data_IF_336313166635
#
_entry.id   IF_336313166635
#
_cell.length_a   1.000
_cell.length_b   1.000
_cell.length_c   1.000
_cell.angle_alpha   90.00
_cell.angle_beta   90.00
_cell.angle_gamma   90.00
#
_symmetry.space_group_name_H-M   'P 1'
#
loop_
_entity.id
_entity.type
_entity.pdbx_description
1 polymer ?
#
# COMPACT_ATOMS: atom_id res chain seq x y z
N UNK A 1 -13.34 24.67 4.38
CA UNK A 1 -13.07 25.01 6.24
C UNK A 1 -13.26 24.43 7.07
N UNK A 2 -14.16 23.23 7.33
CA UNK A 2 -13.77 21.90 8.15
C UNK A 2 -13.02 21.07 8.65
N UNK A 3 -12.05 21.04 7.30
CA UNK A 3 -11.03 19.98 7.42
C UNK A 3 -9.91 20.91 7.49
N UNK A 4 -9.44 22.24 7.56
CA UNK A 4 -8.36 22.93 7.45
C UNK A 4 -8.92 23.28 8.74
N UNK A 5 -9.74 23.87 10.00
CA UNK A 5 -9.88 23.90 11.50
C UNK A 5 -9.71 23.23 11.85
N UNK A 6 -10.13 21.55 11.33
CA UNK A 6 -9.74 20.26 12.04
C UNK A 6 -8.42 20.17 12.87
N UNK A 7 -7.13 20.33 11.58
CA UNK A 7 -6.20 20.48 11.44
C UNK A 7 -5.11 21.47 12.19
N UNK A 8 -5.70 22.31 12.80
CA UNK A 8 -5.30 23.20 12.85
C UNK A 8 -5.65 23.17 14.80
N UNK A 9 -6.77 22.45 14.95
CA UNK A 9 -7.37 22.87 16.47
C UNK A 9 -6.28 21.46 16.59
N UNK A 10 -6.03 20.18 16.08
CA UNK A 10 -5.43 18.97 16.65
C UNK A 10 -3.94 19.37 16.98
N UNK A 11 -2.93 20.49 15.85
CA UNK A 11 -1.99 21.06 15.98
C UNK A 11 -2.02 22.08 17.40
N UNK A 12 -2.57 23.03 17.28
CA UNK A 12 -3.03 23.49 18.60
C UNK A 12 -3.32 22.71 19.80
N UNK A 13 -3.73 21.70 20.36
CA UNK A 13 -4.38 20.75 21.12
C UNK A 13 -2.68 19.63 21.31
N UNK A 14 -2.15 19.26 20.18
CA UNK A 14 -0.81 18.74 20.18
C UNK A 14 0.55 19.76 20.90
N UNK A 15 0.75 20.50 20.40
CA UNK A 15 1.27 22.10 21.02
C UNK A 15 1.25 22.18 22.36
N UNK A 16 0.09 21.95 22.85
CA UNK A 16 -0.79 22.24 24.06
C UNK A 16 0.22 20.94 25.02
N UNK A 17 -0.34 19.93 24.58
CA UNK A 17 -0.48 18.27 25.24
C UNK A 17 1.25 18.24 25.38
N UNK A 18 2.20 18.49 24.38
CA UNK A 18 3.75 18.87 24.71
C UNK A 18 4.56 19.65 25.16
N UNK A 19 3.98 21.15 25.29
CA UNK A 19 4.58 22.21 25.99
C UNK A 19 3.94 21.96 27.46
N UNK A 20 2.59 21.22 28.22
CA UNK A 20 2.68 21.27 29.09
C UNK A 20 3.50 20.11 29.63
N UNK A 21 3.74 19.03 29.32
CA UNK A 21 4.52 17.82 29.26
C UNK A 21 6.16 18.42 29.43
N UNK A 22 6.60 19.60 28.82
CA UNK A 22 8.19 20.39 28.99
C UNK A 22 7.95 21.19 30.24
N UNK A 23 6.70 21.65 30.39
CA UNK A 23 6.65 22.85 31.14
C UNK A 23 6.97 22.04 33.03
N UNK A 24 6.56 20.68 32.95
CA UNK A 24 5.64 19.91 33.90
C UNK A 24 7.08 19.55 34.23
N UNK A 25 7.95 18.62 33.17
CA UNK A 25 9.45 17.83 33.67
C UNK A 25 10.60 18.31 33.56
N UNK A 26 10.57 19.37 32.44
CA UNK A 26 11.92 20.52 31.99
C UNK A 26 12.87 19.63 31.67
N UNK A 27 12.56 18.28 31.19
CA UNK A 27 13.76 17.26 30.25
C UNK A 27 13.35 16.47 29.50
N UNK A 28 13.68 16.40 28.43
CA UNK A 28 13.01 15.67 27.10
C UNK A 28 12.64 14.39 27.72
N UNK A 29 13.78 13.32 28.36
CA UNK A 29 13.26 12.37 28.65
C UNK A 29 12.35 12.04 29.61
N UNK A 30 11.80 12.02 30.58
CA UNK A 30 10.77 12.87 31.25
C UNK A 30 9.81 12.99 30.84
N UNK A 31 9.61 14.30 29.69
CA UNK A 31 8.36 14.59 29.18
C UNK A 31 7.50 13.64 28.43
N UNK A 32 8.76 13.02 27.62
CA UNK A 32 8.29 11.74 26.50
C UNK A 32 7.71 10.55 27.88
N UNK A 33 8.06 10.11 28.31
CA UNK A 33 7.69 9.30 29.59
C UNK A 33 6.38 9.78 30.18
N UNK A 34 6.16 10.99 30.45
CA UNK A 34 4.89 11.65 30.68
C UNK A 34 4.17 11.69 29.59
N UNK A 35 4.20 11.86 28.65
CA UNK A 35 3.16 11.76 27.57
C UNK A 35 3.12 10.61 26.88
N UNK A 36 3.73 9.13 27.34
CA UNK A 36 3.98 7.56 26.63
C UNK A 36 2.42 7.11 28.05
N UNK A 37 2.58 7.69 29.18
CA UNK A 37 2.29 6.64 29.93
C UNK A 37 0.61 7.50 30.71
N UNK A 38 0.31 8.90 29.81
CA UNK A 38 -1.03 9.44 30.35
C UNK A 38 -1.99 9.23 29.07
N UNK A 39 -3.02 8.44 29.24
CA UNK A 39 -3.66 8.04 28.26
C UNK A 39 -4.18 9.58 27.66
N UNK A 40 -4.90 10.24 28.21
CA UNK A 40 -5.15 11.40 27.67
C UNK A 40 -4.10 12.08 26.39
N UNK A 41 -2.77 12.26 27.23
CA UNK A 41 -1.62 12.92 26.01
C UNK A 41 -1.65 11.91 25.43
N UNK A 42 -1.31 10.75 25.74
CA UNK A 42 -1.18 9.31 23.96
C UNK A 42 -1.99 9.51 23.27
N UNK A 43 -3.70 9.27 23.45
CA UNK A 43 -4.50 9.77 22.60
C UNK A 43 -4.39 11.27 21.72
N UNK A 44 -4.03 12.02 22.50
CA UNK A 44 -4.20 13.48 21.75
C UNK A 44 -2.98 12.82 20.59
N UNK A 45 -1.75 12.59 20.54
CA UNK A 45 -0.84 11.69 19.80
C UNK A 45 -1.07 10.81 18.56
N UNK A 46 -2.15 9.90 18.99
CA UNK A 46 -2.63 9.44 18.48
C UNK A 46 -3.33 9.81 17.15
N UNK A 47 -4.62 10.48 17.89
CA UNK A 47 -5.23 11.51 16.69
C UNK A 47 -4.59 12.33 15.68
N UNK A 48 -3.17 13.35 16.08
CA UNK A 48 -2.39 13.88 15.38
C UNK A 48 -2.13 12.96 14.47
N UNK A 49 -1.32 11.75 14.96
CA UNK A 49 -1.31 10.91 14.14
C UNK A 49 -1.36 10.46 12.84
N UNK A 50 -2.76 9.79 13.17
CA UNK A 50 -3.54 9.54 12.16
C UNK A 50 -4.04 10.57 11.10
N UNK A 51 -3.59 12.41 11.86
CA UNK A 51 -4.50 13.25 10.85
C UNK A 51 -3.11 13.73 9.71
N UNK A 52 -2.10 13.13 10.72
CA UNK A 52 -0.55 13.29 9.50
C UNK A 52 -0.67 12.16 8.60
N UNK A 53 -0.91 11.31 8.86
CA UNK A 53 -1.26 10.09 7.56
C UNK A 53 -2.56 10.58 6.24
N UNK A 54 -3.62 11.16 7.08
CA UNK A 54 -4.26 11.61 5.93
C UNK A 54 -3.97 12.94 5.27
N UNK A 55 -3.08 13.35 5.67
CA UNK A 55 -2.40 14.69 5.17
C UNK A 55 -1.66 14.91 4.40
N UNK A 56 -0.36 13.26 4.12
CA UNK A 56 0.34 12.99 3.44
C UNK A 56 -0.19 12.59 2.29
N UNK A 57 -1.18 11.49 2.36
CA UNK A 57 -2.57 11.20 1.45
C UNK A 57 -2.71 12.06 0.99
N UNK A 58 -3.39 13.08 0.90
CA UNK A 58 -3.94 14.39 0.28
C UNK A 58 -2.72 14.85 -0.35
N UNK A 59 -1.36 14.92 0.38
CA UNK A 59 0.09 15.75 -0.67
C UNK A 59 0.16 14.86 -1.80
N UNK A 60 0.39 13.63 -1.50
CA UNK A 60 1.01 12.98 -2.52
C UNK A 60 0.00 12.88 -3.67
N UNK A 61 -1.07 12.19 -3.06
CA UNK A 61 -2.56 12.59 -4.65
C UNK A 61 -2.22 14.07 -4.86
N UNK A 62 -2.38 14.96 -4.64
CA UNK A 62 -1.71 15.95 -5.14
C UNK A 62 -0.94 16.17 -6.24
N UNK A 63 0.02 15.89 -5.68
CA UNK A 63 1.48 15.87 -6.52
C UNK A 63 1.70 14.68 -7.45
N UNK A 64 0.85 13.47 -7.26
CA UNK A 64 1.47 12.48 -8.11
C UNK A 64 0.21 11.98 -8.96
N UNK A 65 -1.26 12.85 -8.72
CA UNK A 65 -2.17 12.63 -9.55
C UNK A 65 -3.14 14.05 -9.70
N UNK A 66 -3.03 14.90 -8.79
CA UNK A 66 -3.75 16.01 -9.18
C UNK A 66 -4.76 15.80 -8.90
N UNK A 67 -6.09 16.16 -9.67
CA UNK A 67 -7.54 15.44 -9.51
C UNK A 67 -8.13 13.64 -9.67
N UNK A 68 -8.31 13.14 -9.05
CA UNK A 68 -9.07 12.07 -8.84
C UNK A 68 -10.06 11.93 -9.57
N UNK A 69 -10.22 10.55 -10.58
CA UNK A 69 -11.38 10.86 -11.23
C UNK A 69 -12.52 10.08 -10.26
N UNK A 70 -13.43 10.23 -10.69
CA UNK A 70 -14.83 9.69 -9.49
C UNK A 70 -14.47 8.22 -9.68
N UNK A 71 -14.46 7.35 -10.73
CA UNK A 71 -14.08 6.25 -11.17
C UNK A 71 -13.07 5.37 -10.46
N UNK A 72 -11.68 6.21 -9.89
CA UNK A 72 -10.01 6.00 -9.15
C UNK A 72 -11.10 6.32 -8.01
N UNK A 73 -11.75 7.05 -7.56
CA UNK A 73 -12.10 7.25 -6.08
C UNK A 73 -13.01 6.02 -5.90
N UNK A 74 -14.19 5.64 -6.65
CA UNK A 74 -15.20 4.81 -6.53
C UNK A 74 -13.97 2.78 -6.62
N UNK A 75 -13.11 2.43 -6.85
CA UNK A 75 -12.17 1.06 -7.30
C UNK A 75 -11.56 1.79 -6.05
N UNK A 76 -11.02 2.62 -5.52
CA UNK A 76 -10.09 2.83 -4.53
C UNK A 76 -11.09 2.39 -3.47
N UNK A 77 -12.47 2.82 -2.60
CA UNK A 77 -13.20 3.10 -1.87
C UNK A 77 -13.65 1.44 -2.00
N UNK A 78 -14.14 0.85 -3.15
CA UNK A 78 -14.10 -0.88 -2.94
C UNK A 78 -13.18 -1.39 -2.27
N UNK A 79 -12.02 -1.60 -3.58
CA UNK A 79 -10.56 -2.39 -3.00
C UNK A 79 -10.50 -1.89 -1.33
N UNK A 80 -10.62 -0.48 -0.74
CA UNK A 80 -9.81 -0.69 0.62
C UNK A 80 -11.20 -1.17 1.50
N UNK A 81 -12.40 -1.31 1.66
CA UNK A 81 -12.97 -2.30 1.93
C UNK A 81 -12.85 -3.81 2.08
N UNK A 82 -12.49 -4.17 1.49
CA UNK A 82 -12.13 -5.64 1.16
C UNK A 82 -10.36 -5.76 1.72
N UNK A 83 -9.60 -4.95 1.62
CA UNK A 83 -8.27 -5.01 2.32
C UNK A 83 -8.45 -4.71 3.53
N UNK A 84 -9.51 -3.58 4.60
CA UNK A 84 -9.70 -3.61 5.47
C UNK A 84 -10.41 -4.82 6.31
N UNK A 85 -11.01 -5.42 5.66
CA UNK A 85 -11.66 -6.61 6.20
C UNK A 85 -10.27 -8.04 6.35
N UNK A 86 -9.89 -7.99 5.55
CA UNK A 86 -8.91 -9.17 5.83
C UNK A 86 -7.56 -8.77 6.46
N UNK A 87 -7.61 -7.65 6.40
CA UNK A 87 -6.53 -7.67 7.93
C UNK A 87 -7.25 -7.76 9.01
N UNK A 88 -8.80 -7.66 9.41
CA UNK A 88 -9.18 -7.78 10.58
C UNK A 88 -9.29 -9.03 10.77
N UNK A 89 -9.00 -10.28 9.63
CA UNK A 89 -9.27 -11.60 9.56
C UNK A 89 -7.37 -11.77 10.20
N UNK A 90 -6.57 -11.38 9.69
CA UNK A 90 -5.19 -11.38 9.81
C UNK A 90 -5.07 -10.71 11.31
N UNK A 91 -5.60 -10.17 12.21
CA UNK A 91 -5.73 -9.78 13.62
C UNK A 91 -5.97 -10.91 14.79
N UNK A 92 -7.33 -12.14 13.40
CA UNK A 92 -7.24 -13.24 14.78
C UNK A 92 -6.34 -14.35 14.67
N UNK A 93 -4.99 -14.26 13.62
CA UNK A 93 -3.98 -14.95 13.65
C UNK A 93 -2.92 -14.39 14.71
N UNK A 94 -2.79 -13.43 14.70
CA UNK A 94 -1.72 -12.39 14.89
C UNK A 94 -2.05 -11.75 16.42
N UNK A 95 -3.23 -11.92 17.19
CA UNK A 95 -4.13 -11.27 18.52
C UNK A 95 -2.95 -10.59 19.16
N UNK A 96 -1.88 -11.99 19.58
CA UNK A 96 -0.63 -11.34 20.81
C UNK A 96 0.01 -10.74 20.59
N UNK A 97 0.16 -10.25 19.00
CA UNK A 97 1.16 -9.07 18.74
C UNK A 97 0.67 -8.01 18.27
N UNK A 98 -0.72 -7.76 18.84
CA UNK A 98 -1.24 -6.69 18.66
C UNK A 98 -0.64 -5.64 19.62
N UNK A 99 0.08 -4.77 18.76
CA UNK A 99 0.66 -3.17 19.50
C UNK A 99 0.62 -1.87 18.24
N UNK A 100 0.73 -0.72 19.27
CA UNK A 100 0.91 0.15 18.41
C UNK A 100 2.04 -0.17 16.94
N UNK A 101 2.77 -0.02 17.02
CA UNK A 101 3.83 -0.71 16.20
C UNK A 101 3.38 -1.73 14.94
N UNK A 102 2.22 -2.42 15.32
CA UNK A 102 1.40 -3.12 14.83
C UNK A 102 0.36 -2.36 13.73
N UNK A 103 0.16 -1.72 14.28
CA UNK A 103 -0.94 -0.58 13.92
C UNK A 103 -0.48 0.39 12.50
N UNK A 104 0.63 0.82 13.08
CA UNK A 104 1.22 1.64 12.75
C UNK A 104 1.68 0.82 10.95
N UNK A 105 2.32 -0.46 11.36
CA UNK A 105 2.87 -0.97 9.77
C UNK A 105 1.50 -1.32 9.04
N UNK A 106 0.70 -1.82 9.34
CA UNK A 106 -0.54 -1.68 8.53
C UNK A 106 -0.76 -0.49 8.13
N UNK A 107 -1.05 0.65 9.17
CA UNK A 107 -1.83 1.54 8.15
C UNK A 107 -0.95 2.00 7.14
N UNK A 108 0.40 2.07 7.40
CA UNK A 108 1.52 2.00 6.05
C UNK A 108 1.53 1.00 4.89
N UNK A 109 1.09 -0.49 5.21
CA UNK A 109 0.69 -1.44 3.99
C UNK A 109 -0.36 -0.51 3.29
N UNK A 110 -1.73 -0.13 4.07
CA UNK A 110 -2.81 -0.29 3.11
C UNK A 110 -2.41 1.09 2.63
N UNK A 111 -1.68 2.53 2.82
CA UNK A 111 -1.66 3.00 1.92
C UNK A 111 -0.68 3.43 1.26
N UNK A 112 0.48 2.03 1.24
CA UNK A 112 1.19 1.81 -0.11
C UNK A 112 0.02 1.45 -1.01
N UNK A 113 -0.33 0.47 -0.56
CA UNK A 113 -1.07 -0.38 -1.63
C UNK A 113 -2.47 0.58 -2.04
N UNK A 114 -2.95 1.55 -1.23
CA UNK A 114 -3.91 2.39 -2.11
C UNK A 114 -3.26 2.72 -3.30
N UNK A 115 -1.79 4.01 -2.72
CA UNK A 115 -1.08 4.02 -4.12
C UNK A 115 -1.16 3.40 -5.56
N UNK A 116 -0.62 1.91 -5.24
CA UNK A 116 -0.59 0.50 -6.69
C UNK A 116 -1.84 0.89 -7.17
N UNK A 117 -3.35 0.77 -6.56
CA UNK A 117 -4.26 0.66 -7.25
C UNK A 117 -4.78 1.89 -7.91
N UNK A 118 -4.50 3.06 -7.13
CA UNK A 118 -4.38 4.27 -8.34
C UNK A 118 -3.25 4.47 -9.06
N UNK A 119 -2.58 3.85 -8.87
CA UNK A 119 -1.43 4.03 -10.46
C UNK A 119 -1.70 2.90 -11.30
N UNK A 120 -2.18 1.19 -11.00
CA UNK A 120 -3.05 1.11 -11.99
C UNK A 120 -3.95 1.35 -12.70
N UNK A 121 -5.15 2.19 -12.02
CA UNK A 121 -6.21 2.77 -12.65
C UNK A 121 -5.34 4.41 -14.11
N UNK A 122 -4.54 4.71 -13.23
CA UNK A 122 -3.86 5.93 -13.94
C UNK A 122 -3.13 5.42 -15.32
N UNK A 123 -2.36 3.85 -15.35
CA UNK A 123 -1.73 3.46 -16.61
C UNK A 123 -2.96 3.05 -17.49
N UNK A 124 -3.90 2.05 -16.71
CA UNK A 124 -5.08 1.69 -17.20
C UNK A 124 -5.71 3.01 -18.31
N UNK A 125 -5.69 4.29 -17.85
CA UNK A 125 -6.60 4.94 -18.45
C UNK A 125 -5.88 5.76 -19.64
N UNK A 126 -4.51 5.53 -19.77
CA UNK A 126 -3.19 6.09 -20.60
C UNK A 126 -3.75 5.16 -22.15
N UNK A 127 -4.54 3.86 -21.69
CA UNK A 127 -4.89 3.23 -23.19
C UNK A 127 -6.40 3.84 -23.65
N UNK A 128 -7.00 4.90 -22.76
CA UNK A 128 -8.20 5.36 -23.51
C UNK A 128 -7.86 6.65 -23.72
N UNK A 129 -7.15 7.41 -23.43
CA UNK A 129 -6.44 9.16 -23.36
C UNK A 129 -5.94 9.33 -25.15
N UNK A 130 -6.20 9.98 -25.63
CA UNK A 130 -6.07 10.44 -27.10
C UNK A 130 -4.61 11.40 -27.02
N UNK A 131 -4.85 11.97 -25.56
CA UNK A 131 -3.34 12.76 -25.63
C UNK A 131 -3.03 13.08 -24.10
N UNK A 132 -1.69 12.77 -24.08
CA UNK A 132 -1.17 12.64 -23.06
C UNK A 132 0.25 13.35 -22.53
N UNK A 133 0.24 14.26 -21.88
CA UNK A 133 1.01 15.44 -21.03
C UNK A 133 2.28 15.12 -20.99
N UNK A 134 3.53 15.44 -21.33
CA UNK A 134 4.57 15.33 -20.44
C UNK A 134 4.92 15.33 -18.77
N UNK A 135 3.75 16.12 -18.42
CA UNK A 135 3.87 16.11 -16.76
C UNK A 135 3.03 15.21 -16.25
N UNK A 136 2.06 14.31 -16.75
CA UNK A 136 1.66 12.83 -16.75
C UNK A 136 2.87 12.08 -16.18
N UNK A 137 3.69 11.54 -17.94
CA UNK A 137 4.50 11.05 -17.42
C UNK A 137 5.64 11.20 -16.43
N UNK A 138 5.96 12.14 -16.31
CA UNK A 138 6.73 12.76 -15.01
C UNK A 138 6.06 12.27 -13.36
N UNK A 139 4.95 12.14 -13.36
CA UNK A 139 4.54 12.46 -12.11
C UNK A 139 3.93 10.44 -12.08
N UNK A 140 3.57 9.76 -13.13
CA UNK A 140 3.68 8.01 -12.94
C UNK A 140 5.17 7.60 -12.98
N UNK A 141 5.76 8.09 -13.55
CA UNK A 141 7.46 7.38 -13.40
C UNK A 141 7.82 7.50 -11.74
N UNK A 142 7.99 8.98 -11.61
CA UNK A 142 8.51 9.50 -10.33
C UNK A 142 7.62 8.59 -8.90
N UNK A 143 6.14 8.30 -9.04
CA UNK A 143 5.40 7.38 -8.61
C UNK A 143 5.98 6.02 -8.63
N UNK A 144 5.94 5.35 -9.69
CA UNK A 144 6.30 4.08 -9.78
C UNK A 144 7.71 3.61 -8.91
N UNK A 145 8.80 5.05 -9.20
CA UNK A 145 9.86 4.59 -8.47
C UNK A 145 10.06 4.37 -7.24
N UNK A 146 9.20 5.64 -6.41
CA UNK A 146 8.93 5.85 -5.37
C UNK A 146 8.41 4.78 -4.51
N UNK A 147 7.46 4.21 -5.37
CA UNK A 147 6.50 2.70 -4.95
C UNK A 147 7.49 1.48 -4.56
N UNK A 148 8.34 1.21 -5.93
CA UNK A 148 8.99 0.33 -6.13
C UNK A 148 10.16 0.37 -5.37
N UNK A 149 10.84 1.30 -4.64
CA UNK A 149 11.99 1.77 -3.75
C UNK A 149 11.25 1.28 -2.14
N UNK A 150 10.42 2.05 -2.11
CA UNK A 150 9.97 1.78 -0.96
C UNK A 150 9.36 0.52 -0.44
N UNK A 151 8.92 -0.46 -1.08
CA UNK A 151 8.63 -1.92 -1.24
C UNK A 151 9.79 -2.38 -1.11
N UNK A 152 11.01 -2.25 -1.83
CA UNK A 152 12.10 -3.01 -1.57
C UNK A 152 12.78 -2.68 -0.38
N UNK A 153 12.45 -1.32 0.40
CA UNK A 153 13.15 -1.37 1.28
C UNK A 153 12.62 -2.24 2.68
N UNK A 154 11.24 -1.84 2.44
CA UNK A 154 10.13 -2.77 3.70
C UNK A 154 9.94 -4.35 3.29
N UNK A 155 10.26 -4.62 2.44
CA UNK A 155 10.80 -6.10 1.75
C UNK A 155 11.73 -6.66 2.59
N UNK A 156 13.10 -5.53 2.65
CA UNK A 156 14.23 -5.89 2.84
C UNK A 156 14.19 -5.93 4.48
N UNK A 157 13.61 -5.11 5.39
CA UNK A 157 13.27 -5.02 6.53
C UNK A 157 12.65 -6.01 7.03
N UNK A 158 11.49 -6.87 6.14
CA UNK A 158 10.71 -7.67 7.06
C UNK A 158 11.23 -8.96 6.60
N UNK A 159 12.65 -9.59 5.94
CA UNK A 159 13.14 -10.24 5.84
C UNK A 159 14.20 -10.57 6.85
N UNK A 160 14.58 -9.31 7.23
CA UNK A 160 15.70 -9.05 7.68
C UNK A 160 15.64 -9.30 9.82
N UNK A 161 14.30 -8.70 9.55
CA UNK A 161 13.25 -9.07 10.64
C UNK A 161 13.31 -10.39 11.16
N UNK A 162 12.73 -11.28 9.77
CA UNK A 162 12.31 -12.50 10.26
C UNK A 162 13.65 -13.45 10.45
N UNK A 163 14.90 -12.89 9.68
CA UNK A 163 15.81 -13.97 10.13
C UNK A 163 15.74 -14.01 11.96
N UNK A 164 16.41 -12.62 12.13
CA UNK A 164 16.70 -12.61 13.08
C UNK A 164 15.75 -12.81 14.48
N UNK A 165 14.69 -12.72 14.30
CA UNK A 165 13.52 -13.31 15.66
C UNK A 165 12.45 -13.94 15.20
N UNK A 166 13.05 -14.73 14.27
CA UNK A 166 11.93 -16.26 13.59
C UNK A 166 10.89 -15.22 13.14
N UNK A 167 9.58 -16.11 12.43
CA UNK A 167 8.84 -15.87 12.05
C UNK A 167 7.61 -15.51 13.12
N UNK A 168 7.30 -14.17 12.10
CA UNK A 168 6.16 -13.27 13.33
C UNK A 168 5.33 -12.65 11.88
N UNK A 169 4.74 -11.52 12.63
CA UNK A 169 3.85 -10.84 11.40
C UNK A 169 4.43 -10.24 10.90
N UNK A 170 6.18 -9.66 11.02
CA UNK A 170 6.76 -9.43 9.79
C UNK A 170 6.55 -10.96 8.12
N UNK A 171 6.56 -11.83 8.48
CA UNK A 171 6.46 -12.78 7.37
C UNK A 171 4.78 -12.38 6.36
N UNK A 172 3.85 -12.17 7.34
CA UNK A 172 2.76 -11.48 6.50
C UNK A 172 2.96 -10.19 5.74
N UNK A 173 3.12 -8.69 6.39
CA UNK A 173 4.11 -7.84 5.81
C UNK A 173 5.19 -7.66 4.31
N UNK A 174 6.06 -8.93 4.79
CA UNK A 174 6.89 -9.19 4.07
C UNK A 174 6.05 -9.99 2.61
N UNK A 175 5.25 -10.83 2.89
CA UNK A 175 4.77 -11.04 1.79
C UNK A 175 3.72 -10.38 0.84
N UNK A 176 2.98 -9.40 1.58
CA UNK A 176 2.11 -8.24 1.01
C UNK A 176 3.18 -7.46 0.83
N UNK A 177 4.67 -7.28 0.83
CA UNK A 177 5.13 -6.39 0.07
C UNK A 177 5.72 -7.06 -0.76
N UNK A 178 6.12 -8.21 -1.00
CA UNK A 178 6.26 -9.43 -2.15
C UNK A 178 5.39 -9.00 -3.60
N UNK A 179 3.62 -9.09 -2.73
CA UNK A 179 2.92 -9.12 -4.05
C UNK A 179 2.80 -7.66 -4.25
N UNK A 180 2.85 -6.31 -3.84
CA UNK A 180 3.08 -4.94 -4.50
C UNK A 180 4.12 -4.67 -5.12
N UNK A 181 5.69 -5.92 -4.95
CA UNK A 181 6.17 -5.62 -6.10
C UNK A 181 5.69 -6.50 -7.44
N UNK A 182 5.02 -7.32 -7.22
CA UNK A 182 4.66 -8.25 -8.62
C UNK A 182 3.00 -7.06 -9.28
N UNK A 183 2.93 -6.12 -8.24
CA UNK A 183 2.04 -5.86 -8.76
C UNK A 183 2.53 -3.97 -9.72
N UNK A 184 3.73 -3.61 -9.00
CA UNK A 184 4.28 -2.30 -9.80
C UNK A 184 5.12 -2.39 -10.64
N UNK A 185 5.86 -4.04 -10.80
CA UNK A 185 6.36 -4.31 -11.98
C UNK A 185 5.30 -4.84 -13.46
N UNK A 186 4.05 -5.11 -12.88
CA UNK A 186 3.12 -5.40 -13.90
C UNK A 186 2.76 -3.90 -14.50
N UNK A 187 2.35 -2.76 -13.36
CA UNK A 187 2.11 -1.50 -13.99
C UNK A 187 3.31 -0.37 -14.89
N UNK A 188 4.50 -1.16 -14.62
CA UNK A 188 5.55 -0.73 -15.59
C UNK A 188 5.89 -1.19 -16.82
N UNK A 189 5.55 -2.73 -16.99
CA UNK A 189 5.55 -3.28 -18.33
C UNK A 189 4.23 -2.66 -19.17
N UNK A 190 2.96 -2.65 -18.49
CA UNK A 190 1.52 -2.00 -18.77
C UNK A 190 2.11 -0.35 -19.16
N UNK A 191 2.96 0.21 -19.05
CA UNK A 191 3.03 1.75 -19.28
C UNK A 191 4.13 1.76 -19.98
N UNK A 192 4.89 0.89 -20.05
CA UNK A 192 5.99 0.94 -21.30
C UNK A 192 5.44 0.29 -22.77
N UNK A 193 4.81 -0.51 -22.98
CA UNK A 193 3.87 -0.95 -23.52
C UNK A 193 2.91 -0.07 -24.50
N UNK A 194 2.31 0.90 -23.51
CA UNK A 194 1.14 2.02 -23.74
C UNK A 194 2.12 3.19 -23.95
N UNK A 195 2.97 3.61 -23.63
CA UNK A 195 3.55 4.32 -24.47
C UNK A 195 4.72 4.29 -25.43
N UNK A 196 5.04 2.95 -25.89
CA UNK A 196 5.57 2.50 -27.01
C UNK A 196 3.86 2.22 -28.43
N UNK A 197 3.29 2.12 -27.63
CA UNK A 197 2.03 2.05 -28.66
C UNK A 197 1.65 3.27 -28.77
N UNK A 198 2.01 4.73 -28.03
CA UNK A 198 1.24 5.76 -28.21
C UNK A 198 2.06 6.57 -29.21
N UNK A 199 3.69 6.12 -29.41
CA UNK A 199 4.85 6.28 -29.93
C UNK A 199 4.85 5.90 -31.65
N UNK A 200 4.22 4.60 -31.68
CA UNK A 200 4.37 3.97 -32.84
C UNK A 200 3.15 4.89 -34.14
N UNK A 201 3.58 5.15 -35.17
CA UNK A 201 2.79 5.55 -36.14
C UNK A 201 1.18 4.77 -36.55
N UNK A 202 2.01 3.50 -36.85
CA UNK A 202 1.15 2.30 -37.22
C UNK A 202 0.42 1.67 -36.06
N UNK A 203 -1.26 1.61 -35.98
CA UNK A 203 -1.64 0.51 -34.61
C UNK A 203 -0.84 -0.67 -34.54
N UNK A 204 -0.59 -0.94 -33.05
CA UNK A 204 0.07 -2.05 -32.80
C UNK A 204 -0.15 -3.21 -32.55
N UNK A 205 -1.16 -4.07 -34.23
CA UNK A 205 -1.69 -4.88 -34.23
C UNK A 205 -1.90 -6.14 -32.90
N UNK A 206 -0.47 -6.20 -32.54
CA UNK A 206 -0.24 -7.24 -31.70
C UNK A 206 0.12 -7.16 -29.82
N UNK A 207 -0.37 -5.68 -29.93
CA UNK A 207 -0.26 -5.14 -28.75
C UNK A 207 -1.06 -6.01 -27.31
N UNK A 208 -1.95 -6.29 -28.26
CA UNK A 208 -3.14 -7.33 -26.92
C UNK A 208 -2.69 -8.41 -26.48
N UNK A 209 -1.73 -9.07 -27.59
CA UNK A 209 -1.05 -10.40 -26.99
C UNK A 209 0.06 -10.40 -26.11
N UNK A 210 0.64 -9.04 -26.17
CA UNK A 210 1.60 -8.74 -25.00
C UNK A 210 1.03 -8.33 -23.99
N UNK A 211 0.14 -7.77 -23.76
CA UNK A 211 -0.79 -7.62 -22.53
C UNK A 211 -1.15 -8.93 -21.89
N UNK A 212 -1.62 -10.01 -22.67
CA UNK A 212 -2.11 -11.10 -22.55
C UNK A 212 -0.80 -11.85 -21.56
N UNK A 213 0.16 -11.93 -22.31
CA UNK A 213 1.69 -12.80 -21.90
C UNK A 213 2.23 -12.10 -20.88
N UNK A 214 1.83 -10.72 -20.64
CA UNK A 214 2.41 -9.63 -18.94
C UNK A 214 1.38 -10.71 -18.35
N UNK A 215 -0.14 -10.76 -18.02
CA UNK A 215 -0.85 -11.15 -17.31
C UNK A 215 -0.33 -12.44 -16.90
N UNK A 216 -0.48 -12.78 -18.09
CA UNK A 216 0.04 -14.81 -18.15
C UNK A 216 1.54 -14.78 -16.66
N UNK A 217 2.04 -14.10 -16.95
CA UNK A 217 3.67 -14.62 -16.60
C UNK A 217 3.45 -13.80 -14.78
N UNK A 218 2.73 -12.22 -15.01
CA UNK A 218 2.62 -11.98 -13.72
C UNK A 218 1.68 -12.85 -12.65
N UNK A 219 0.54 -13.32 -13.31
CA UNK A 219 -0.45 -13.80 -12.63
C UNK A 219 0.60 -15.12 -11.94
N UNK A 220 1.23 -16.34 -12.66
CA UNK A 220 2.16 -17.44 -12.88
C UNK A 220 3.42 -16.98 -11.28
N UNK A 221 3.66 -15.55 -11.44
CA UNK A 221 4.42 -15.12 -10.07
C UNK A 221 3.55 -14.90 -8.69
N UNK A 222 2.61 -14.16 -8.93
CA UNK A 222 1.79 -14.13 -8.17
C UNK A 222 1.38 -15.45 -7.33
N UNK A 223 0.70 -16.40 -8.34
CA UNK A 223 0.22 -17.69 -7.77
C UNK A 223 1.11 -18.54 -7.27
N UNK A 224 2.51 -18.56 -7.46
CA UNK A 224 3.82 -18.75 -6.98
C UNK A 224 3.79 -18.45 -5.31
N UNK A 225 3.81 -16.96 -5.11
CA UNK A 225 3.80 -16.33 -4.27
C UNK A 225 2.70 -16.91 -3.41
N UNK A 226 1.77 -16.73 -3.44
CA UNK A 226 0.43 -17.37 -2.43
C UNK A 226 0.64 -18.59 -2.04
N UNK A 227 1.19 -19.46 -3.09
CA UNK A 227 1.79 -20.94 -2.70
C UNK A 227 2.85 -21.40 -2.06
N UNK A 228 3.27 -20.36 -2.25
CA UNK A 228 4.61 -20.67 -1.14
C UNK A 228 4.27 -20.27 -0.08
N UNK A 229 3.85 -19.33 0.48
CA UNK A 229 3.32 -18.37 1.73
C UNK A 229 2.17 -19.45 2.93
N UNK A 230 1.28 -20.01 1.81
CA UNK A 230 0.56 -20.38 2.37
C UNK A 230 1.05 -22.32 3.21
N UNK A 231 2.11 -22.81 1.92
CA UNK A 231 2.97 -23.68 2.75
C UNK A 231 3.74 -23.52 3.98
N UNK A 232 4.36 -22.06 3.94
CA UNK A 232 4.79 -21.61 5.21
C UNK A 232 4.35 -21.45 6.12
N UNK A 233 2.99 -21.10 5.82
CA UNK A 233 2.36 -20.38 7.06
C UNK A 233 1.66 -21.83 7.82
N UNK A 234 0.82 -22.79 7.11
CA UNK A 234 0.61 -23.86 7.15
C UNK A 234 1.98 -24.83 8.70
N UNK A 235 3.75 -24.28 8.04
CA UNK A 235 4.34 -25.64 8.42
C UNK A 235 4.51 -24.50 9.72
N UNK A 236 4.35 -23.65 9.93
CA UNK A 236 4.36 -22.38 11.44
C UNK A 236 3.37 -23.27 12.29
N UNK A 237 2.37 -23.76 12.01
CA UNK A 237 0.69 -23.56 12.52
C UNK A 237 0.22 -22.60 12.65
N UNK A 238 -0.36 -21.56 11.74
CA UNK A 238 -0.54 -20.61 11.46
C UNK A 238 -1.71 -20.90 9.96
N UNK A 239 -2.91 -21.02 10.48
CA UNK A 239 -4.08 -20.76 9.26
C UNK A 239 -3.88 -19.19 8.85
N UNK A 240 -3.92 -18.97 7.43
CA UNK A 240 -3.97 -17.60 6.93
C UNK A 240 -5.40 -17.13 6.23
N UNK A 241 -6.53 -17.53 6.66
CA UNK A 241 -7.85 -17.29 6.75
C UNK A 241 -7.60 -16.24 6.03
N UNK A 242 -7.45 -14.99 6.02
CA UNK A 242 -7.25 -13.43 5.37
C UNK A 242 -6.38 -13.72 4.11
N UNK A 243 -5.95 -14.57 3.38
CA UNK A 243 -5.25 -15.01 2.37
C UNK A 243 -5.80 -15.87 1.05
N UNK A 244 -7.29 -16.32 2.05
CA UNK A 244 -7.24 -17.38 1.02
C UNK A 244 -8.47 -16.47 -0.26
N UNK A 245 -9.14 -15.77 0.01
CA UNK A 245 -9.84 -15.17 -1.24
C UNK A 245 -9.14 -14.26 -2.14
N UNK A 246 -7.88 -13.60 -1.69
CA UNK A 246 -6.72 -13.17 -3.13
C UNK A 246 -6.27 -13.81 -3.88
N UNK A 247 -6.07 -15.55 -2.66
CA UNK A 247 -5.50 -16.39 -3.65
C UNK A 247 -6.08 -16.99 -4.43
N UNK A 248 -7.83 -17.12 -4.14
CA UNK A 248 -8.85 -17.89 -5.12
C UNK A 248 -8.77 -16.96 -6.21
N UNK A 249 -8.91 -15.16 -6.30
CA UNK A 249 -8.87 -14.66 -7.14
C UNK A 249 -7.54 -14.25 -7.95
N UNK A 250 -6.72 -14.87 -7.90
CA UNK A 250 -5.33 -14.56 -8.05
C UNK A 250 -5.06 -16.43 -9.17
N UNK A 251 -5.51 -16.97 -8.68
CA UNK A 251 -5.63 -18.39 -9.50
C UNK A 251 -6.81 -18.69 -10.72
N UNK A 252 -7.76 -18.17 -9.85
CA UNK A 252 -9.26 -17.34 -11.33
C UNK A 252 -8.96 -16.92 -12.32
N UNK A 253 -7.52 -15.88 -12.37
CA UNK A 253 -7.71 -14.74 -13.27
C UNK A 253 -6.46 -15.21 -13.61
N UNK A 254 -5.73 -16.22 -13.41
CA UNK A 254 -3.97 -16.91 -13.87
C UNK A 254 -4.67 -17.89 -14.96
N UNK A 255 -5.80 -18.86 -14.40
CA UNK A 255 -6.49 -19.74 -15.27
C UNK A 255 -7.49 -19.38 -16.32
N UNK A 256 -8.19 -18.25 -16.20
CA UNK A 256 -8.81 -17.49 -17.11
C UNK A 256 -7.68 -16.99 -18.16
N UNK A 257 -6.91 -16.43 -17.88
CA UNK A 257 -5.31 -15.58 -18.74
C UNK A 257 -4.82 -17.18 -19.50
N UNK A 258 -4.21 -18.23 -18.73
CA UNK A 258 -3.99 -19.15 -19.67
C UNK A 258 -4.65 -19.96 -20.49
N UNK A 259 -5.94 -19.77 -20.19
CA UNK A 259 -6.64 -20.15 -21.45
C UNK A 259 -7.34 -19.30 -22.77
N UNK A 260 -6.99 -18.19 -22.42
CA UNK A 260 -7.18 -16.58 -23.21
C UNK A 260 -5.81 -17.34 -24.51
N UNK A 261 -4.59 -17.32 -23.97
CA UNK A 261 -3.52 -17.67 -24.84
C UNK A 261 -3.18 -19.18 -25.50
#
# INVERSE_FOLDING_TARGET
MRNLGLTVFSLALTASVIGNAYYQKKQFYPSVVYITKSNPSMAVIYIQSFILVILTGKLMKKVFFGELRAAEFEHLMERSWYAMTETCLAFTVFRDDFSPKFVALFTVLLFLKSFHWLAEDRVDFMERSPVISWLFHVRVLSLLILLAALDLDLLAHAYQSTISKGASVQLVFGFEYAILLTIIANIAIKYTLHTIALHSDNPWENKAVFLLYTELIMGFFKVVLYILFMAIMIRISMLPLFAFRPMYYTMRAFKKAFNDV
#
